data_IF_914531715654
#
_entry.id   IF_914531715654
#
_cell.length_a   1.000
_cell.length_b   1.000
_cell.length_c   1.000
_cell.angle_alpha   90.00
_cell.angle_beta   90.00
_cell.angle_gamma   90.00
#
_symmetry.space_group_name_H-M   'P 1'
#
loop_
_entity.id
_entity.type
_entity.pdbx_description
1 polymer ?
#
# COMPACT_ATOMS: atom_id res chain seq x y z
N UNK A 1 -1.28 24.66 -44.93
CA UNK A 1 -0.76 25.42 -43.95
C UNK A 1 -1.00 24.32 -42.90
N UNK A 2 0.32 23.56 -42.11
CA UNK A 2 -0.01 22.37 -41.35
C UNK A 2 0.62 23.07 -40.34
N UNK A 3 -0.06 23.33 -39.14
CA UNK A 3 0.40 23.64 -37.64
C UNK A 3 0.54 22.95 -37.31
N UNK A 4 1.98 22.55 -36.67
CA UNK A 4 2.27 22.00 -36.06
C UNK A 4 2.12 21.78 -34.23
N UNK A 5 1.13 21.07 -34.43
CA UNK A 5 0.68 21.11 -32.68
C UNK A 5 1.56 20.48 -32.21
N UNK A 6 2.19 21.10 -31.08
CA UNK A 6 2.81 20.30 -30.10
C UNK A 6 1.85 19.82 -28.72
N UNK A 7 1.68 18.19 -29.13
CA UNK A 7 1.14 17.81 -28.06
C UNK A 7 1.17 17.51 -26.52
N UNK A 8 0.90 18.14 -25.54
CA UNK A 8 1.03 18.45 -24.36
C UNK A 8 -0.27 17.19 -22.96
N UNK A 9 0.45 16.53 -22.43
CA UNK A 9 -0.24 15.58 -21.94
C UNK A 9 -0.22 15.81 -20.24
N UNK A 10 -1.99 16.14 -20.15
CA UNK A 10 -2.26 16.14 -18.35
C UNK A 10 -2.48 14.91 -18.08
N UNK A 11 -2.59 15.15 -16.37
CA UNK A 11 -3.17 14.04 -15.70
C UNK A 11 -4.62 14.74 -15.61
N UNK A 12 -5.34 13.34 -15.68
CA UNK A 12 -7.11 13.47 -16.08
C UNK A 12 -7.21 12.87 -14.84
N UNK A 13 -6.42 12.60 -13.85
CA UNK A 13 -7.29 11.48 -12.77
C UNK A 13 -8.12 12.80 -11.95
N UNK A 14 -9.21 12.34 -11.60
CA UNK A 14 -10.12 12.97 -11.09
C UNK A 14 -10.07 13.32 -9.56
N UNK A 15 -8.93 13.25 -8.75
CA UNK A 15 -8.48 12.95 -7.28
C UNK A 15 -6.91 13.56 -7.91
N UNK A 16 -6.36 14.31 -8.68
CA UNK A 16 -5.26 15.07 -9.24
C UNK A 16 -5.61 16.50 -8.69
N UNK A 17 -4.56 16.76 -7.69
CA UNK A 17 -4.56 18.02 -7.66
C UNK A 17 -3.68 18.51 -8.56
N UNK A 18 -2.69 18.18 -8.84
CA UNK A 18 -1.71 18.42 -10.57
C UNK A 18 -2.09 19.31 -11.49
N UNK A 19 -1.81 20.18 -11.56
CA UNK A 19 -1.80 20.97 -13.02
C UNK A 19 -1.13 21.02 -13.94
N UNK A 20 -0.30 19.88 -13.75
CA UNK A 20 1.16 19.56 -14.84
C UNK A 20 0.69 19.12 -16.00
N UNK A 21 1.59 20.40 -16.74
CA UNK A 21 1.29 20.02 -18.11
C UNK A 21 2.97 19.12 -19.00
N UNK A 22 3.04 18.21 -19.15
CA UNK A 22 3.93 16.87 -19.50
C UNK A 22 4.32 16.88 -20.78
N UNK A 23 5.43 17.95 -21.44
CA UNK A 23 5.55 17.87 -22.97
C UNK A 23 6.29 16.30 -23.44
N UNK A 24 6.33 15.00 -22.78
CA UNK A 24 6.61 14.28 -22.93
C UNK A 24 5.28 12.99 -21.95
N UNK A 25 4.98 12.27 -22.34
CA UNK A 25 3.90 10.89 -22.27
C UNK A 25 4.56 10.14 -21.50
N UNK A 26 6.16 10.13 -21.28
CA UNK A 26 6.60 8.89 -20.04
C UNK A 26 6.46 9.87 -18.66
N UNK A 27 6.65 10.87 -18.86
CA UNK A 27 6.50 11.80 -17.61
C UNK A 27 5.58 11.64 -16.81
N UNK A 28 4.34 12.05 -17.79
CA UNK A 28 2.89 11.68 -17.66
C UNK A 28 2.78 10.41 -16.75
N UNK A 29 2.92 9.65 -17.42
CA UNK A 29 3.16 8.07 -16.91
C UNK A 29 3.58 7.77 -15.62
N UNK A 30 5.09 8.23 -15.35
CA UNK A 30 6.09 8.33 -14.42
C UNK A 30 4.98 9.18 -12.79
N UNK A 31 4.55 9.99 -13.24
CA UNK A 31 3.44 11.46 -12.09
C UNK A 31 1.93 10.10 -11.86
N UNK A 32 1.73 9.19 -12.96
CA UNK A 32 -0.01 8.59 -12.51
C UNK A 32 1.01 7.28 -11.73
N UNK A 33 1.59 6.52 -11.84
CA UNK A 33 2.62 5.52 -11.33
C UNK A 33 2.56 5.92 -9.96
N UNK A 34 3.12 7.19 -9.64
CA UNK A 34 3.98 7.59 -8.54
C UNK A 34 2.76 8.64 -7.67
N UNK A 35 2.39 9.08 -8.22
CA UNK A 35 0.85 9.91 -7.78
C UNK A 35 -0.34 8.98 -7.30
N UNK A 36 -0.84 8.79 -8.57
CA UNK A 36 -1.93 7.60 -8.54
C UNK A 36 -1.93 6.20 -8.32
N UNK A 37 -0.21 5.82 -8.60
CA UNK A 37 -0.36 4.48 -8.11
C UNK A 37 -0.84 3.89 -6.66
N UNK A 38 -1.55 2.72 -7.18
CA UNK A 38 -2.56 2.01 -6.21
C UNK A 38 -1.06 1.87 -4.75
N UNK A 39 -1.08 2.50 -4.11
CA UNK A 39 -0.49 2.53 -2.79
C UNK A 39 -1.64 1.42 -1.91
N UNK A 40 -2.08 -0.08 -2.28
CA UNK A 40 -3.13 -0.47 -1.55
C UNK A 40 -2.24 -0.17 -0.23
N UNK A 41 -3.20 -0.11 1.22
CA UNK A 41 -2.92 -0.18 2.38
C UNK A 41 -2.49 -1.55 2.71
N UNK A 42 -1.37 -2.63 2.41
CA UNK A 42 -1.02 -3.63 2.57
C UNK A 42 -0.68 -3.80 4.06
N UNK A 43 -0.38 -2.81 5.12
CA UNK A 43 -0.21 -2.40 6.24
C UNK A 43 -0.73 -1.82 7.10
N UNK A 44 -2.29 -2.11 7.65
CA UNK A 44 -3.09 -1.31 8.29
C UNK A 44 -2.88 -2.05 9.87
N UNK A 45 -2.98 -0.68 10.73
CA UNK A 45 -2.44 -0.53 12.11
C UNK A 45 -3.38 -1.68 12.92
N UNK A 46 -2.92 -2.22 13.94
CA UNK A 46 -3.48 -3.77 14.07
C UNK A 46 -3.89 -3.42 15.89
N UNK A 47 -4.20 -1.65 16.25
CA UNK A 47 -4.10 -1.42 17.54
C UNK A 47 -5.44 -1.18 17.38
N UNK A 48 -6.71 -1.53 18.77
CA UNK A 48 -7.61 -1.25 18.84
C UNK A 48 -7.81 0.74 19.33
N UNK A 49 -9.05 1.12 18.48
CA UNK A 49 -8.67 2.53 18.87
C UNK A 49 -7.72 3.43 17.86
N UNK A 50 -6.77 2.48 16.85
CA UNK A 50 -6.03 3.65 16.08
C UNK A 50 -7.02 3.95 14.99
N UNK A 51 -6.76 5.36 14.37
CA UNK A 51 -7.40 5.80 12.71
C UNK A 51 -6.69 5.69 12.04
N UNK A 52 -5.85 4.83 12.02
CA UNK A 52 -4.56 4.38 10.88
C UNK A 52 -5.19 2.73 10.95
N UNK A 53 -6.03 2.51 10.59
CA UNK A 53 -7.13 0.86 10.39
C UNK A 53 -7.50 0.92 8.63
N UNK A 54 -7.18 -0.16 8.35
CA UNK A 54 -8.15 -0.47 6.86
C UNK A 54 -7.85 0.59 5.61
N UNK A 55 -8.14 0.89 5.22
CA UNK A 55 -8.06 2.02 3.79
C UNK A 55 -7.16 3.36 4.53
N UNK A 56 -7.08 3.47 5.88
CA UNK A 56 -6.34 4.98 6.40
C UNK A 56 -4.76 3.91 6.66
N UNK A 57 -4.52 2.87 6.73
CA UNK A 57 -3.32 2.35 6.55
C UNK A 57 -2.20 2.43 5.99
N UNK A 58 -1.35 2.06 6.64
CA UNK A 58 0.16 2.41 5.81
C UNK A 58 0.52 1.06 4.46
N UNK A 59 1.28 1.82 3.49
CA UNK A 59 1.43 1.20 2.23
C UNK A 59 2.64 0.18 1.87
N UNK A 60 3.27 0.45 3.62
CA UNK A 60 4.96 0.00 3.42
C UNK A 60 4.91 -0.18 4.90
N UNK A 61 5.52 -1.29 5.35
CA UNK A 61 5.80 -1.83 6.71
C UNK A 61 6.64 -1.47 7.45
N UNK A 62 7.56 -0.15 7.01
CA UNK A 62 8.45 0.57 7.81
C UNK A 62 7.77 1.81 8.68
N UNK A 63 6.92 1.99 7.92
CA UNK A 63 5.91 3.38 8.44
C UNK A 63 5.21 2.55 9.22
N UNK A 64 4.54 1.86 9.13
CA UNK A 64 3.55 1.01 10.20
C UNK A 64 4.71 0.67 11.31
N UNK A 65 5.66 0.48 11.25
CA UNK A 65 6.50 -0.12 12.54
C UNK A 65 7.08 1.32 13.57
N UNK A 66 7.52 2.09 12.39
CA UNK A 66 7.69 3.17 13.16
C UNK A 66 6.51 3.89 13.37
N UNK A 67 4.95 4.20 13.28
CA UNK A 67 4.21 4.29 13.91
C UNK A 67 3.53 3.68 15.04
N UNK A 68 3.55 2.51 14.83
CA UNK A 68 3.55 1.45 16.07
C UNK A 68 4.52 2.15 17.35
N UNK A 69 5.93 2.18 17.16
CA UNK A 69 7.04 2.51 18.34
C UNK A 69 6.91 3.80 18.84
N UNK A 70 6.56 4.92 17.75
CA UNK A 70 6.30 5.91 18.11
C UNK A 70 5.07 6.47 19.00
N UNK A 71 3.79 6.39 17.94
CA UNK A 71 2.46 6.06 18.62
C UNK A 71 2.14 5.57 19.65
N UNK A 72 2.79 4.27 19.50
CA UNK A 72 1.75 3.51 20.58
C UNK A 72 2.77 2.55 21.32
N UNK A 73 4.20 3.26 21.53
CA UNK A 73 5.54 2.11 21.97
C UNK A 73 4.88 0.97 21.81
N UNK A 74 4.62 0.09 20.72
CA UNK A 74 4.82 -1.17 21.10
C UNK A 74 6.21 -1.46 19.94
N UNK A 75 6.87 -2.50 20.40
CA UNK A 75 7.57 -2.95 19.62
C UNK A 75 7.15 -4.12 19.09
N UNK A 76 7.36 -3.90 17.27
CA UNK A 76 6.64 -4.98 16.87
C UNK A 76 7.34 -5.73 16.42
N UNK A 77 7.36 -7.48 16.66
CA UNK A 77 8.81 -8.14 16.21
C UNK A 77 8.10 -8.45 15.19
N UNK A 78 8.89 -8.61 13.94
CA UNK A 78 8.95 -9.06 12.84
C UNK A 78 8.21 -10.14 12.55
N UNK A 79 6.64 -9.95 11.74
CA UNK A 79 6.38 -11.67 11.51
C UNK A 79 6.56 -11.60 10.49
N UNK A 80 7.52 -13.11 10.26
CA UNK A 80 8.47 -13.59 9.18
C UNK A 80 6.82 -13.80 8.40
N UNK A 81 7.39 -13.86 6.91
CA UNK A 81 6.76 -14.00 5.70
C UNK A 81 6.96 -15.40 5.53
N UNK A 82 5.87 -16.32 5.86
CA UNK A 82 5.78 -17.77 5.55
C UNK A 82 5.35 -18.87 6.96
N UNK A 83 5.07 -18.00 7.79
CA UNK A 83 4.15 -18.53 8.65
C UNK A 83 2.12 -19.25 8.09
N UNK A 84 2.05 -19.48 6.85
CA UNK A 84 1.07 -20.10 6.84
C UNK A 84 0.64 -21.68 7.72
N UNK A 85 -0.02 -21.41 8.41
CA UNK A 85 -0.99 -22.20 9.43
C UNK A 85 -1.29 -23.42 8.76
N UNK A 86 -0.04 -24.30 8.61
CA UNK A 86 0.22 -25.66 8.50
C UNK A 86 -0.47 -26.81 10.22
N UNK A 87 -1.75 -26.49 10.48
CA UNK A 87 -2.23 -27.39 10.89
C UNK A 87 -2.44 -27.63 12.44
N UNK A 88 -2.75 -26.57 13.16
CA UNK A 88 -2.88 -26.67 14.70
C UNK A 88 -3.78 -27.60 15.37
N UNK A 89 -4.01 -28.78 14.54
CA UNK A 89 -4.95 -29.72 15.07
C UNK A 89 -4.47 -31.29 14.81
N UNK A 90 -3.10 -31.54 15.72
CA UNK A 90 -2.60 -33.50 15.55
C UNK A 90 -4.27 -33.66 15.48
N UNK A 91 -5.28 -34.18 14.95
CA UNK A 91 -6.37 -35.41 15.51
C UNK A 91 -5.67 -36.57 16.31
N UNK A 92 -6.01 -36.80 17.23
CA UNK A 92 -5.87 -38.08 18.01
C UNK A 92 -7.19 -39.32 17.72
N UNK A 93 -6.31 -40.15 16.08
CA UNK A 93 -6.92 -40.97 15.77
C UNK A 93 -6.44 -42.40 16.81
N UNK A 94 -8.24 -42.33 17.69
CA UNK A 94 -7.65 -43.78 18.09
C UNK A 94 -9.01 -44.73 17.67
N UNK A 95 -8.02 -46.00 16.85
CA UNK A 95 -8.95 -46.86 16.30
C UNK A 95 -8.41 -47.76 17.12
N UNK A 96 -9.34 -48.38 17.42
CA UNK A 96 -9.47 -49.89 18.30
C UNK A 96 -9.17 -51.44 17.83
N UNK A 97 -8.89 -51.92 18.57
CA UNK A 97 -8.22 -53.15 17.82
C UNK A 97 -7.74 -54.07 19.19
#
# INVERSE_FOLDING_TARGET
>A
SSGNRIRTWTCTFPNCTSSAQFTRLADLQRHQSTVHGDKKPDFPCHVSRCSRVGDKGFTRRDHLVEHLRNFHHIDVPKRKPGERSAFPFGWPEGTSG
#
